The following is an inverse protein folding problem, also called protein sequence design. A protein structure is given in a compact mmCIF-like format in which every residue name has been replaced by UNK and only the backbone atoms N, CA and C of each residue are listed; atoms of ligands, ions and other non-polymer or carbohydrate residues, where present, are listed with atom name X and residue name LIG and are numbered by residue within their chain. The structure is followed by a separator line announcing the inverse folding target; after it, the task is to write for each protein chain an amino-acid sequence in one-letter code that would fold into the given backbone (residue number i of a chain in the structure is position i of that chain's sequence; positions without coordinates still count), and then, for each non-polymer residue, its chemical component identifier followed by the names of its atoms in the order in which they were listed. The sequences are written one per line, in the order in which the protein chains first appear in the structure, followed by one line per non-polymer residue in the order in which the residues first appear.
data_IF_744658518019
#
_entry.id   IF_744658518019
#
_cell.length_a   1.000
_cell.length_b   1.000
_cell.length_c   1.000
_cell.angle_alpha   90.00
_cell.angle_beta   90.00
_cell.angle_gamma   90.00
#
_symmetry.space_group_name_H-M   'P 1'
#
loop_
_entity.id
_entity.type
_entity.pdbx_description
1 polymer ?
#
# COMPACT_ATOMS: atom_id res chain seq x y z
N UNK A 1 32.15 42.10 8.43
CA UNK A 1 31.89 41.54 7.02
C UNK A 1 32.64 40.41 6.86
N UNK A 2 32.93 39.41 7.72
CA UNK A 2 33.77 38.46 6.89
C UNK A 2 33.22 37.96 5.53
N UNK A 3 34.20 38.21 4.27
CA UNK A 3 33.93 37.41 3.08
C UNK A 3 33.84 36.00 3.75
N UNK A 4 33.14 35.59 3.01
CA UNK A 4 32.67 33.98 2.68
C UNK A 4 34.31 33.41 1.75
N UNK A 5 35.30 32.78 2.69
CA UNK A 5 36.13 33.31 2.22
C UNK A 5 36.15 31.68 0.84
N UNK A 6 37.07 32.07 0.08
CA UNK A 6 36.41 31.33 -1.38
C UNK A 6 36.58 29.78 -1.31
N UNK A 7 37.36 29.53 -0.39
CA UNK A 7 37.53 28.16 0.15
C UNK A 7 36.39 27.34 0.49
N UNK A 8 35.48 27.87 1.05
CA UNK A 8 33.79 27.57 1.37
C UNK A 8 33.07 26.80 0.01
N UNK A 9 32.96 27.79 -1.42
CA UNK A 9 32.42 27.96 -2.39
C UNK A 9 32.99 26.24 -2.77
N UNK A 10 34.36 26.78 -3.07
CA UNK A 10 34.50 25.33 -3.23
C UNK A 10 34.33 24.01 -2.89
N UNK A 11 34.91 23.80 -1.44
CA UNK A 11 34.20 22.69 -0.90
C UNK A 11 33.08 22.68 -0.68
N UNK A 12 31.77 23.12 -1.15
CA UNK A 12 30.19 23.07 -0.84
C UNK A 12 30.61 23.01 -2.42
N UNK A 13 30.85 23.15 -3.47
CA UNK A 13 30.96 22.91 -5.09
C UNK A 13 31.32 21.09 -5.17
N UNK A 14 32.91 20.88 -4.16
CA UNK A 14 32.74 19.48 -4.19
C UNK A 14 32.37 18.48 -3.50
N UNK A 15 31.59 19.13 -2.06
CA UNK A 15 30.49 18.28 -1.50
C UNK A 15 28.98 17.97 -2.23
N UNK A 16 28.71 18.90 -3.23
CA UNK A 16 27.47 18.84 -3.88
C UNK A 16 27.88 17.84 -5.23
N UNK A 17 29.47 17.80 -5.91
CA UNK A 17 29.29 17.02 -6.90
C UNK A 17 29.29 15.20 -6.07
N UNK A 18 29.98 15.26 -5.05
CA UNK A 18 29.82 13.75 -4.56
C UNK A 18 28.37 13.57 -4.27
N UNK A 19 27.48 14.51 -3.54
CA UNK A 19 25.93 13.83 -3.68
C UNK A 19 25.55 13.47 -4.53
N UNK A 20 25.87 14.52 -5.88
CA UNK A 20 24.77 13.54 -7.34
C UNK A 20 25.57 12.47 -7.53
N UNK A 21 27.17 12.58 -7.02
CA UNK A 21 27.50 10.98 -7.45
C UNK A 21 27.14 9.77 -6.59
N UNK A 22 26.86 10.08 -5.07
CA UNK A 22 25.66 9.46 -4.59
C UNK A 22 24.27 8.70 -4.71
N UNK A 23 23.91 10.08 -5.06
CA UNK A 23 22.40 10.09 -5.58
C UNK A 23 22.32 8.98 -6.79
N UNK A 24 23.09 9.76 -7.61
CA UNK A 24 23.06 8.67 -8.67
C UNK A 24 23.41 7.26 -8.70
N UNK A 25 24.50 6.62 -8.05
CA UNK A 25 24.98 5.80 -7.77
C UNK A 25 23.59 4.79 -7.14
N UNK A 26 22.55 5.73 -6.46
CA UNK A 26 21.59 4.93 -5.53
C UNK A 26 20.38 4.26 -6.71
N UNK A 27 20.78 5.44 -8.00
CA UNK A 27 19.47 5.38 -8.69
C UNK A 27 19.89 4.26 -9.87
N UNK A 28 21.12 3.83 -10.01
CA UNK A 28 21.54 2.64 -10.87
C UNK A 28 21.43 1.53 -10.07
N UNK A 29 21.34 1.58 -9.08
CA UNK A 29 21.12 0.61 -8.01
C UNK A 29 20.12 0.20 -7.88
N UNK A 30 19.07 0.91 -7.84
CA UNK A 30 17.41 0.60 -8.20
C UNK A 30 17.17 0.33 -9.05
N UNK A 31 17.89 0.32 -9.93
CA UNK A 31 17.39 -0.33 -11.42
C UNK A 31 17.78 -1.82 -11.55
N UNK A 32 19.34 -1.37 -10.94
CA UNK A 32 19.57 -3.14 -10.88
C UNK A 32 18.40 -3.79 -9.88
N UNK A 33 18.20 -3.39 -8.55
CA UNK A 33 17.31 -4.43 -8.09
C UNK A 33 16.26 -4.56 -8.24
N UNK A 34 15.75 -3.61 -9.66
CA UNK A 34 14.00 -3.50 -10.21
C UNK A 34 14.78 -4.89 -11.13
N UNK A 35 15.76 -5.22 -12.58
CA UNK A 35 16.51 -6.69 -12.68
C UNK A 35 15.97 -7.82 -12.18
N UNK A 36 16.42 -7.91 -10.53
CA UNK A 36 16.85 -8.61 -9.71
C UNK A 36 15.57 -8.87 -8.90
N UNK A 37 14.28 -8.55 -9.43
CA UNK A 37 12.58 -8.64 -8.40
C UNK A 37 13.26 -8.40 -7.35
N UNK A 38 13.98 -7.32 -6.70
CA UNK A 38 13.63 -6.99 -4.62
C UNK A 38 12.88 -6.46 -4.71
N UNK A 39 12.18 -6.74 -3.67
CA UNK A 39 10.80 -5.72 -3.13
C UNK A 39 11.45 -4.39 -2.79
N UNK A 40 12.58 -3.59 -2.72
CA UNK A 40 12.93 -2.40 -2.66
C UNK A 40 13.43 -1.69 -3.61
N UNK A 41 12.79 -1.93 -4.69
CA UNK A 41 14.08 -1.33 -5.83
C UNK A 41 13.14 0.15 -6.47
N UNK A 42 11.47 0.31 -5.64
CA UNK A 42 11.31 1.41 -5.99
C UNK A 42 11.68 2.71 -5.12
N UNK A 43 12.33 2.54 -4.04
CA UNK A 43 12.66 3.00 -3.16
C UNK A 43 13.82 3.50 -2.96
N UNK A 44 14.70 3.05 -3.94
CA UNK A 44 16.14 3.08 -4.18
C UNK A 44 15.85 4.19 -5.32
N UNK A 45 15.04 4.03 -6.35
CA UNK A 45 14.90 4.61 -7.31
C UNK A 45 14.63 5.98 -7.32
N UNK A 46 13.30 6.02 -6.42
CA UNK A 46 12.51 7.22 -6.13
C UNK A 46 13.70 8.54 -5.14
N UNK A 47 14.48 7.63 -4.07
CA UNK A 47 15.48 8.36 -3.54
C UNK A 47 16.72 9.35 -4.17
N UNK A 48 16.46 8.35 -5.70
CA UNK A 48 18.43 8.29 -6.29
C UNK A 48 17.90 9.51 -7.27
N UNK A 49 16.86 9.55 -7.64
CA UNK A 49 16.04 10.62 -8.96
C UNK A 49 16.02 11.74 -7.94
N UNK A 50 15.06 11.92 -6.84
CA UNK A 50 14.73 12.90 -5.86
C UNK A 50 16.06 13.56 -5.21
N UNK A 51 17.54 13.11 -5.13
CA UNK A 51 17.91 13.58 -4.41
C UNK A 51 19.28 14.07 -5.07
N UNK A 52 19.36 13.74 -6.93
CA UNK A 52 19.62 14.17 -7.54
C UNK A 52 19.19 15.43 -8.13
N UNK A 53 17.53 15.69 -8.24
CA UNK A 53 16.87 16.84 -8.38
C UNK A 53 17.10 17.68 -7.73
N UNK A 54 16.94 17.39 -6.63
CA UNK A 54 17.40 18.13 -5.07
C UNK A 54 18.65 18.80 -5.29
N UNK A 55 19.84 18.66 -5.58
CA UNK A 55 21.32 18.99 -5.65
C UNK A 55 21.31 19.34 -6.83
N UNK A 56 20.30 19.36 -8.28
CA UNK A 56 20.37 20.61 -9.31
C UNK A 56 20.02 21.95 -8.89
N UNK A 57 18.50 21.73 -8.17
CA UNK A 57 18.01 23.23 -7.85
C UNK A 57 18.97 23.58 -6.49
N UNK A 58 19.60 22.88 -5.62
CA UNK A 58 20.30 23.75 -4.77
C UNK A 58 21.76 24.72 -5.59
N UNK A 59 22.10 23.36 -7.03
CA UNK A 59 23.10 23.92 -7.32
C UNK A 59 22.77 25.65 -8.56
N UNK A 60 21.64 25.39 -8.82
CA UNK A 60 21.24 26.41 -9.59
C UNK A 60 20.70 28.07 -8.59
N UNK A 61 20.48 27.29 -7.56
CA UNK A 61 20.06 28.39 -6.69
C UNK A 61 21.54 29.20 -6.17
N UNK A 62 22.40 28.58 -5.90
CA UNK A 62 23.85 29.20 -5.44
C UNK A 62 23.90 29.61 -6.78
N UNK A 63 24.14 29.05 -7.92
CA UNK A 63 24.61 30.15 -9.44
C UNK A 63 23.90 31.37 -9.45
N UNK A 64 22.77 31.16 -9.40
CA UNK A 64 21.57 32.41 -9.67
C UNK A 64 21.75 33.44 -8.55
N UNK A 65 22.23 33.40 -7.04
CA UNK A 65 23.14 34.02 -5.82
C UNK A 65 24.17 34.25 -6.54
N UNK A 66 25.26 33.87 -6.94
CA UNK A 66 26.28 33.72 -7.45
C UNK A 66 26.17 34.89 -8.49
N UNK A 67 25.46 34.80 -9.79
CA UNK A 67 25.42 35.87 -10.49
C UNK A 67 24.71 36.90 -10.03
N UNK A 68 23.83 37.72 -8.99
CA UNK A 68 23.65 38.59 -8.10
C UNK A 68 24.65 39.42 -7.32
N UNK A 69 25.41 38.13 -6.84
CA UNK A 69 26.52 38.97 -6.13
C UNK A 69 27.60 39.34 -6.56
N UNK A 70 28.00 38.77 -8.28
CA UNK A 70 29.07 38.99 -8.84
C UNK A 70 28.27 39.79 -9.97
N UNK A 71 27.95 41.01 -9.89
CA UNK A 71 27.75 42.26 -10.81
C UNK A 71 29.31 42.23 -11.64
N UNK A 72 29.69 42.54 -12.96
CA UNK A 72 30.74 42.54 -13.43
C UNK A 72 31.53 43.92 -13.55
N UNK A 73 32.39 43.78 -12.41
CA UNK A 73 33.04 44.93 -13.06
C UNK A 73 33.89 44.85 -13.44
N UNK A 74 34.02 45.59 -15.09
CA UNK A 74 33.92 45.46 -16.24
C UNK A 74 35.62 45.27 -15.97
N UNK A 75 36.23 44.51 -17.54
CA UNK A 75 37.60 44.66 -17.75
C UNK A 75 37.42 44.44 -19.50
N UNK A 76 37.77 45.37 -20.12
CA UNK A 76 38.35 46.70 -20.11
C UNK A 76 38.18 47.51 -21.80
N UNK A 77 38.49 49.05 -21.28
CA UNK A 77 38.57 49.66 -22.65
C UNK A 77 38.93 51.20 -21.73
N UNK A 78 40.68 51.75 -22.05
CA UNK A 78 41.45 52.79 -22.16
C UNK A 78 40.42 54.60 -22.10
N UNK A 79 40.00 55.11 -20.75
CA UNK A 79 40.09 56.37 -21.42
C UNK A 79 40.21 57.37 -20.16
N UNK A 80 41.02 57.42 -19.52
CA UNK A 80 41.82 59.03 -19.00
C UNK A 80 40.57 59.47 -18.21
N UNK A 81 40.36 59.75 -17.02
CA UNK A 81 39.69 60.65 -16.50
C UNK A 81 40.40 60.91 -15.27
N UNK A 82 41.74 61.75 -14.84
CA UNK A 82 42.70 61.88 -13.77
C UNK A 82 41.52 62.77 -12.91
N UNK A 83 41.37 62.70 -12.12
CA UNK A 83 40.23 63.67 -10.50
C UNK A 83 39.13 63.81 -10.23
N UNK A 84 38.47 63.28 -9.69
CA UNK A 84 37.24 63.61 -9.22
C UNK A 84 36.67 62.48 -8.21
N UNK A 85 36.91 61.30 -8.56
CA UNK A 85 36.36 60.44 -7.63
C UNK A 85 36.06 59.69 -6.33
N UNK A 86 36.77 60.22 -5.43
CA UNK A 86 37.86 59.55 -4.42
C UNK A 86 36.51 59.47 -3.19
N UNK A 87 35.81 60.59 -3.69
CA UNK A 87 35.08 61.20 -2.50
C UNK A 87 33.73 60.19 -2.48
N UNK A 88 33.11 60.49 -3.86
CA UNK A 88 31.85 59.50 -3.88
C UNK A 88 32.03 57.88 -4.07
N UNK A 89 33.14 57.33 -4.33
CA UNK A 89 33.21 55.55 -3.95
C UNK A 89 33.24 55.58 -2.61
N UNK A 90 34.26 56.36 -1.97
CA UNK A 90 34.30 56.05 -0.23
C UNK A 90 32.76 56.50 0.08
N UNK A 91 31.78 57.26 -0.01
CA UNK A 91 30.89 57.35 0.64
C UNK A 91 29.60 56.31 0.18
N UNK A 92 30.10 55.78 -0.50
CA UNK A 92 28.79 54.73 -1.50
C UNK A 92 29.86 52.95 -0.68
N UNK A 93 31.13 53.15 -0.20
CA UNK A 93 31.34 51.84 0.34
C UNK A 93 30.91 51.86 1.70
N UNK A 94 30.50 52.97 2.65
CA UNK A 94 30.02 53.54 3.98
C UNK A 94 28.52 53.01 3.30
N UNK A 95 27.85 53.11 2.43
CA UNK A 95 26.44 53.16 2.30
C UNK A 95 26.30 51.73 2.30
N UNK A 96 27.22 51.14 1.60
CA UNK A 96 27.30 49.53 1.36
C UNK A 96 27.33 48.74 2.58
N UNK A 97 28.93 48.89 2.93
CA UNK A 97 28.75 48.63 4.71
C UNK A 97 27.74 48.24 5.13
N UNK A 98 27.37 49.54 5.56
CA UNK A 98 25.87 49.74 6.18
C UNK A 98 24.80 48.75 5.73
N UNK A 99 24.81 48.71 4.79
CA UNK A 99 23.12 48.16 4.29
C UNK A 99 23.78 46.74 4.45
N UNK A 100 24.84 46.30 4.35
CA UNK A 100 25.44 44.51 4.33
C UNK A 100 25.32 44.24 6.21
N UNK A 101 25.88 44.98 7.15
CA UNK A 101 25.97 44.92 8.39
C UNK A 101 24.50 45.09 8.52
N UNK A 102 23.60 45.85 8.02
CA UNK A 102 21.67 45.57 8.54
C UNK A 102 21.19 44.37 8.34
N UNK A 103 21.50 43.77 6.65
CA UNK A 103 21.28 42.52 6.17
C UNK A 103 21.73 41.49 6.93
N UNK A 104 23.11 40.94 7.64
CA UNK A 104 23.53 40.48 8.62
C UNK A 104 22.76 40.40 10.08
N UNK A 105 22.57 41.22 10.68
CA UNK A 105 21.55 41.52 11.37
C UNK A 105 20.28 41.18 11.02
N UNK A 106 19.56 41.30 10.05
CA UNK A 106 18.27 40.78 9.68
C UNK A 106 18.44 39.29 9.71
N UNK A 107 19.57 38.58 8.46
CA UNK A 107 19.71 37.22 8.50
C UNK A 107 20.17 36.63 9.48
N UNK A 108 20.60 37.20 10.70
CA UNK A 108 20.94 36.55 12.40
C UNK A 108 19.64 36.26 12.65
N UNK A 109 18.60 37.35 12.99
CA UNK A 109 17.81 37.27 13.64
C UNK A 109 16.63 36.09 12.99
N UNK A 110 16.53 35.93 11.15
CA UNK A 110 15.85 35.06 10.62
C UNK A 110 16.50 33.72 10.88
N UNK A 111 17.23 33.76 11.07
CA UNK A 111 18.14 32.48 11.31
C UNK A 111 17.90 31.40 12.69
N UNK A 112 17.84 32.45 13.80
CA UNK A 112 16.89 32.46 15.05
C UNK A 112 15.64 31.90 14.86
N UNK A 113 14.90 32.97 13.95
CA UNK A 113 13.16 32.75 13.69
C UNK A 113 13.44 30.79 13.29
N UNK A 114 14.46 30.53 12.42
CA UNK A 114 14.11 29.21 11.87
C UNK A 114 14.50 28.61 12.76
N UNK A 115 15.22 28.97 13.79
CA UNK A 115 15.98 27.79 14.41
C UNK A 115 14.71 26.82 15.42
N UNK A 116 13.88 27.84 15.77
CA UNK A 116 13.02 27.85 16.12
C UNK A 116 11.69 27.14 15.62
N UNK A 117 11.58 27.53 14.33
CA UNK A 117 10.61 26.72 14.17
C UNK A 117 11.15 25.24 14.01
N UNK A 118 12.06 24.91 13.17
CA UNK A 118 12.55 24.21 13.40
C UNK A 118 12.51 22.81 14.28
N UNK A 119 12.51 23.56 15.97
CA UNK A 119 12.94 22.79 16.51
C UNK A 119 10.96 22.30 16.95
N UNK A 120 10.17 23.89 17.01
CA UNK A 120 8.81 22.80 16.76
C UNK A 120 8.23 22.10 15.93
N UNK A 121 8.48 22.01 14.84
CA UNK A 121 8.14 20.77 13.48
C UNK A 121 9.21 20.09 14.05
N UNK A 122 10.80 19.81 14.61
CA UNK A 122 10.82 18.49 15.30
C UNK A 122 9.97 18.04 16.05
N UNK A 123 9.49 18.78 17.04
CA UNK A 123 8.82 18.10 18.29
C UNK A 123 7.03 17.86 17.43
N UNK A 124 6.26 18.34 16.50
CA UNK A 124 5.26 17.76 16.21
C UNK A 124 5.64 17.05 15.17
N UNK A 125 6.42 16.46 14.76
CA UNK A 125 6.83 15.30 13.82
C UNK A 125 6.97 14.15 14.89
N UNK A 126 7.72 14.42 16.20
CA UNK A 126 7.54 13.18 17.20
C UNK A 126 6.41 12.61 17.84
N UNK A 127 5.91 13.92 18.02
CA UNK A 127 4.43 13.79 18.18
C UNK A 127 3.29 12.86 17.06
N UNK A 128 3.73 12.96 15.77
CA UNK A 128 3.46 12.16 14.64
C UNK A 128 3.80 11.07 14.28
N UNK A 129 5.11 10.87 14.74
CA UNK A 129 5.14 9.33 14.52
C UNK A 129 5.08 8.55 15.70
N UNK A 130 4.40 8.84 16.89
CA UNK A 130 4.04 8.40 18.08
C UNK A 130 2.72 7.94 17.28
N UNK A 131 1.78 9.05 16.76
CA UNK A 131 0.63 8.50 16.38
C UNK A 131 0.16 7.62 15.09
N UNK A 132 1.82 7.85 14.62
CA UNK A 132 1.32 6.92 13.48
C UNK A 132 2.08 5.38 14.04
N UNK A 133 2.63 5.24 15.05
CA UNK A 133 2.99 4.17 16.06
C UNK A 133 1.75 3.65 16.46
N UNK A 134 0.58 4.08 17.00
CA UNK A 134 -0.33 3.63 17.80
C UNK A 134 -1.43 3.03 16.84
N UNK A 135 -1.66 4.15 15.75
CA UNK A 135 -2.33 3.56 14.81
C UNK A 135 -1.58 1.85 14.26
N UNK A 136 -0.44 1.99 14.08
CA UNK A 136 0.34 0.97 13.57
C UNK A 136 -0.34 -0.24 14.49
N UNK A 137 -0.35 -0.32 15.81
CA UNK A 137 -0.61 -0.88 16.75
C UNK A 137 -1.91 -1.74 17.07
N UNK A 138 -3.11 -0.36 16.58
CA UNK A 138 -4.46 -0.75 16.44
C UNK A 138 -4.40 -1.22 15.31
N UNK A 139 -3.87 -1.30 14.17
CA UNK A 139 -4.58 -2.08 13.07
C UNK A 139 -3.87 -3.58 13.41
N UNK A 140 -2.72 -3.79 13.92
CA UNK A 140 -2.35 -4.62 14.08
C UNK A 140 -3.01 -5.34 14.92
N UNK A 141 -3.54 -4.97 15.69
CA UNK A 141 -4.71 -5.83 17.21
C UNK A 141 -5.75 -5.75 16.12
N UNK A 142 -6.13 -5.45 15.46
CA UNK A 142 -7.36 -5.20 14.68
C UNK A 142 -7.59 -6.46 13.58
N UNK A 143 -6.41 -6.47 12.91
CA UNK A 143 -5.89 -7.89 12.21
C UNK A 143 -5.73 -8.96 12.48
N UNK A 144 -4.96 -8.59 13.63
CA UNK A 144 -4.55 -10.03 14.06
C UNK A 144 -5.51 -10.84 15.05
N UNK A 145 -6.03 -10.30 16.42
CA UNK A 145 -7.02 -10.83 16.93
C UNK A 145 -8.41 -11.10 16.47
N UNK A 146 -9.46 -9.84 16.18
CA UNK A 146 -10.97 -10.01 16.14
C UNK A 146 -10.90 -10.60 14.98
N UNK A 147 -10.31 -10.03 13.60
CA UNK A 147 -11.34 -10.94 12.91
C UNK A 147 -10.36 -12.16 12.48
N UNK A 148 -9.64 -12.60 12.56
CA UNK A 148 -9.27 -14.59 12.47
C UNK A 148 -10.51 -14.95 13.52
N UNK A 149 -10.26 -14.83 15.10
CA UNK A 149 -11.05 -15.36 15.86
C UNK A 149 -12.61 -15.02 15.59
N UNK A 150 -13.19 -14.31 15.19
CA UNK A 150 -14.45 -14.04 14.85
C UNK A 150 -14.80 -15.16 13.08
N UNK A 151 -13.53 -15.17 12.07
CA UNK A 151 -14.08 -15.87 11.35
C UNK A 151 -13.84 -17.38 11.54
N UNK A 152 -13.39 -17.64 12.48
CA UNK A 152 -12.92 -19.41 13.00
C UNK A 152 -14.30 -19.78 13.65
N UNK A 153 -15.23 -18.42 14.89
CA UNK A 153 -16.22 -18.83 15.08
C UNK A 153 -17.29 -19.15 14.21
N UNK A 154 -17.66 -17.91 13.59
CA UNK A 154 -18.54 -18.06 12.12
C UNK A 154 -18.30 -19.36 11.47
N UNK A 155 -16.86 -19.59 11.06
CA UNK A 155 -16.85 -20.85 11.07
C UNK A 155 -17.18 -22.21 11.09
N UNK A 156 -17.07 -22.34 12.51
CA UNK A 156 -17.63 -23.32 13.39
C UNK A 156 -19.55 -23.59 13.61
N UNK A 157 -19.33 -22.25 13.67
CA UNK A 157 -21.33 -22.11 13.63
C UNK A 157 -21.57 -22.97 12.46
N UNK A 158 -20.80 -22.07 10.90
CA UNK A 158 -21.93 -22.53 9.76
C UNK A 158 -21.31 -24.13 9.61
N UNK A 159 -19.98 -24.79 10.09
CA UNK A 159 -20.03 -26.15 10.10
C UNK A 159 -21.29 -26.91 10.90
N UNK A 160 -21.73 -26.86 12.04
CA UNK A 160 -22.66 -26.83 13.08
C UNK A 160 -24.24 -26.97 12.00
N UNK A 161 -24.38 -25.64 12.16
CA UNK A 161 -25.54 -25.35 10.98
C UNK A 161 -25.38 -26.58 10.15
N UNK A 162 -24.47 -26.57 9.50
CA UNK A 162 -24.75 -27.76 8.68
C UNK A 162 -24.73 -29.16 8.75
N UNK A 163 -24.49 -29.50 9.41
CA UNK A 163 -24.87 -30.94 10.34
C UNK A 163 -25.93 -30.92 10.77
N UNK A 164 -26.34 -29.86 11.10
CA UNK A 164 -27.83 -30.00 11.85
C UNK A 164 -28.56 -29.77 10.73
N UNK A 165 -28.67 -28.96 9.64
CA UNK A 165 -29.33 -29.05 8.55
C UNK A 165 -29.51 -29.95 8.16
N UNK A 166 -28.16 -31.07 7.63
CA UNK A 166 -28.34 -32.63 7.06
C UNK A 166 -29.26 -33.48 7.60
N UNK A 167 -28.72 -33.44 9.09
CA UNK A 167 -29.71 -33.98 10.15
C UNK A 167 -31.42 -33.75 9.85
N UNK A 168 -31.74 -32.60 9.84
CA UNK A 168 -32.98 -31.92 9.62
C UNK A 168 -33.63 -32.46 8.32
N UNK A 169 -32.20 -32.61 7.06
CA UNK A 169 -32.84 -33.24 5.67
C UNK A 169 -33.25 -34.76 5.94
N UNK A 170 -32.21 -35.00 6.68
CA UNK A 170 -32.90 -36.64 7.07
C UNK A 170 -34.36 -37.07 7.76
N UNK A 171 -34.31 -36.72 8.44
CA UNK A 171 -35.56 -36.31 9.81
C UNK A 171 -36.46 -36.30 8.25
N UNK A 172 -36.68 -35.16 7.40
CA UNK A 172 -37.90 -34.86 6.19
C UNK A 172 -37.56 -35.88 5.39
N UNK A 173 -36.55 -36.37 5.02
CA UNK A 173 -36.30 -38.12 4.38
C UNK A 173 -37.49 -39.06 4.63
N UNK A 174 -36.97 -39.66 6.20
CA UNK A 174 -38.08 -40.45 6.73
C UNK A 174 -39.15 -39.88 6.86
N UNK A 175 -39.63 -38.73 7.00
CA UNK A 175 -41.32 -38.72 7.18
C UNK A 175 -42.15 -38.66 5.90
N UNK A 176 -41.14 -37.85 4.86
CA UNK A 176 -41.40 -38.58 3.56
C UNK A 176 -41.44 -39.76 3.41
N UNK A 177 -41.19 -40.70 3.56
CA UNK A 177 -41.29 -42.27 3.65
C UNK A 177 -42.60 -42.95 4.56
N UNK A 178 -42.22 -42.28 5.74
CA UNK A 178 -43.46 -42.66 6.59
C UNK A 178 -44.72 -42.49 5.53
N UNK A 179 -45.22 -41.29 5.40
CA UNK A 179 -46.08 -40.41 4.21
C UNK A 179 -46.62 -41.08 3.64
N UNK A 180 -45.53 -41.70 2.54
CA UNK A 180 -45.70 -42.71 1.29
C UNK A 180 -46.14 -44.41 1.82
N UNK A 181 -45.36 -45.07 2.93
CA UNK A 181 -46.37 -45.88 3.50
C UNK A 181 -48.01 -46.22 3.80
N UNK A 182 -47.68 -44.52 4.74
CA UNK A 182 -49.40 -44.34 5.41
C UNK A 182 -50.10 -44.14 3.95
N UNK A 183 -50.01 -43.70 2.76
CA UNK A 183 -50.92 -43.39 1.71
C UNK A 183 -51.31 -44.74 1.08
N UNK A 184 -50.19 -45.63 0.97
CA UNK A 184 -49.76 -47.04 0.46
C UNK A 184 -51.06 -47.52 1.84
N UNK A 185 -50.82 -47.96 2.51
CA UNK A 185 -51.46 -48.80 3.56
C UNK A 185 -53.21 -48.15 3.24
N UNK A 186 -53.74 -46.95 2.95
CA UNK A 186 -54.74 -46.31 3.37
C UNK A 186 -55.11 -46.52 1.85
N UNK A 187 -54.58 -46.68 0.59
CA UNK A 187 -54.95 -47.04 -0.92
C UNK A 187 -55.51 -48.72 -0.58
N UNK A 188 -54.63 -49.22 0.26
CA UNK A 188 -54.76 -50.78 0.30
C UNK A 188 -56.25 -51.01 1.26
N UNK A 189 -56.04 -50.41 1.90
CA UNK A 189 -57.53 -50.44 3.20
C UNK A 189 -58.68 -49.98 2.09
N UNK A 190 -58.85 -49.32 1.36
CA UNK A 190 -60.05 -48.67 0.63
C UNK A 190 -59.85 -49.74 -0.80
N UNK A 191 -59.13 -50.45 -0.98
CA UNK A 191 -59.27 -51.11 -1.82
C UNK A 191 -59.83 -52.34 -1.78
N UNK A 192 -59.68 -52.98 -0.30
CA UNK A 192 -59.88 -54.10 0.60
C UNK A 192 -61.51 -54.24 0.85
N UNK A 193 -61.99 -52.47 0.91
CA UNK A 193 -63.36 -52.49 0.83
C UNK A 193 -64.23 -52.16 -0.69
N UNK A 194 -64.00 -52.93 -1.82
CA UNK A 194 -63.76 -52.84 -3.08
C UNK A 194 -64.41 -54.25 -3.46
N UNK A 195 -64.14 -55.03 -3.01
CA UNK A 195 -64.23 -56.59 -3.23
C UNK A 195 -64.44 -57.52 -2.29
N UNK A 196 -65.79 -57.62 -1.89
CA UNK A 196 -66.60 -58.66 -1.37
C UNK A 196 -67.85 -58.73 -2.14
N UNK A 197 -68.00 -58.89 -3.01
CA UNK A 197 -69.08 -60.03 -3.98
C UNK A 197 -68.61 -59.60 -5.30
N UNK A 198 -67.57 -61.04 -5.57
CA UNK A 198 -67.87 -61.85 -6.81
C UNK A 198 -67.09 -62.93 -6.98
N UNK A 199 -67.69 -64.20 -6.78
CA UNK A 199 -67.59 -65.58 -6.87
C UNK A 199 -67.97 -66.11 -8.19
N UNK A 200 -66.98 -66.34 -9.01
CA UNK A 200 -67.37 -67.39 -10.31
C UNK A 200 -66.91 -68.36 -9.69
N UNK A 201 -67.84 -69.83 -9.18
CA UNK A 201 -67.32 -71.28 -9.33
C UNK A 201 -66.86 -72.11 -10.64
N UNK A 202 -65.29 -72.67 -10.50
CA UNK A 202 -65.34 -73.29 -11.31
C UNK A 202 -65.34 -72.93 -12.62
N UNK A 203 -64.48 -73.46 -13.89
CA UNK A 203 -64.23 -74.22 -14.88
C UNK A 203 -62.84 -74.22 -15.37
N UNK A 204 -62.21 -76.02 -15.28
CA UNK A 204 -60.60 -76.11 -15.73
C UNK A 204 -60.57 -76.05 -17.19
N UNK A 205 -58.97 -75.42 -17.11
CA UNK A 205 -58.60 -76.94 -18.15
C UNK A 205 -56.98 -76.65 -17.72
N UNK A 206 -55.86 -77.44 -18.00
CA UNK A 206 -54.92 -77.82 -18.14
C UNK A 206 -53.62 -77.00 -18.42
N UNK A 207 -52.63 -77.10 -18.01
CA UNK A 207 -51.37 -78.01 -18.08
C UNK A 207 -50.72 -77.43 -19.28
N UNK A 208 -49.47 -76.52 -19.11
CA UNK A 208 -48.12 -76.97 -19.72
C UNK A 208 -46.63 -76.66 -19.11
N UNK A 209 -46.24 -77.27 -18.09
CA UNK A 209 -44.79 -77.31 -18.28
C UNK A 209 -44.00 -76.64 -18.76
N UNK A 210 -42.97 -75.95 -17.71
CA UNK A 210 -41.29 -75.29 -17.86
C UNK A 210 -40.85 -74.87 -17.35
N UNK A 211 -39.46 -74.61 -16.72
CA UNK A 211 -38.91 -74.15 -15.56
C UNK A 211 -37.41 -73.54 -15.81
N UNK A 212 -37.69 -72.46 -14.97
CA UNK A 212 -36.88 -71.10 -14.96
C UNK A 212 -35.28 -71.76 -15.11
N UNK A 213 -34.21 -70.46 -15.39
CA UNK A 213 -33.81 -69.98 -14.90
C UNK A 213 -33.34 -68.38 -14.58
N UNK A 214 -32.93 -67.99 -13.64
CA UNK A 214 -31.53 -66.57 -13.69
C UNK A 214 -30.35 -66.78 -14.41
N UNK A 215 -29.15 -65.65 -14.30
CA UNK A 215 -29.47 -64.59 -14.58
C UNK A 215 -28.30 -63.71 -15.47
N UNK A 216 -28.09 -62.60 -15.86
CA UNK A 216 -26.30 -61.77 -16.03
C UNK A 216 -26.52 -60.25 -15.76
N UNK A 217 -25.13 -60.65 -14.85
CA UNK A 217 -24.53 -59.67 -14.07
C UNK A 217 -23.67 -58.68 -14.68
N UNK A 218 -23.45 -57.42 -14.55
CA UNK A 218 -22.29 -56.61 -14.61
C UNK A 218 -22.10 -55.89 -16.60
N UNK A 219 -22.22 -54.55 -16.26
CA UNK A 219 -20.67 -53.76 -16.68
C UNK A 219 -20.87 -52.57 -15.66
N UNK A 220 -19.58 -52.35 -15.15
CA UNK A 220 -18.96 -51.31 -14.55
C UNK A 220 -17.63 -51.13 -15.52
N UNK A 221 -17.02 -49.83 -15.40
CA UNK A 221 -16.23 -48.81 -15.87
C UNK A 221 -16.90 -48.18 -17.25
N UNK A 222 -16.47 -46.62 -17.61
CA UNK A 222 -15.50 -46.14 -16.97
C UNK A 222 -16.06 -45.08 -16.39
#
# INVERSE_FOLDING_TARGET
MPTPSPNRLARLKGILAFCIGIFGALAILGVFFKILKLEYYEFFMKVGFMGEAAAFVTMGFFELIGSFATQPATDESEASVKGRSGTKVREMEARIKSEVDALFLALGEDAKRFQMEVRELGAEMELARGTIHRMRSELDQVASGRLAEDAGSLGSGMSELGDEMRSAGSSVQRIRAELEDVAERFSYFNRGRGHSEDRPARASARLKDGPTPLPRRKAVNQ
#
